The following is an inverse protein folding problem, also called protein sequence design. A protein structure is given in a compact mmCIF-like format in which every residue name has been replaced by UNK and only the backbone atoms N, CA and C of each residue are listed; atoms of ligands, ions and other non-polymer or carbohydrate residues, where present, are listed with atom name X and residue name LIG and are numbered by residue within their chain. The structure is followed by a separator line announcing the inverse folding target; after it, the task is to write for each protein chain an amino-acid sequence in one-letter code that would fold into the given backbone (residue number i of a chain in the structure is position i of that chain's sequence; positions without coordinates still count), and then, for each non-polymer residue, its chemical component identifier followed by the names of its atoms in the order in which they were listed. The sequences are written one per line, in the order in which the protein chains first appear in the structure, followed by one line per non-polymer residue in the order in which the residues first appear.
data_IF_131394536100
#
_entry.id   IF_131394536100
#
_cell.length_a   1.000
_cell.length_b   1.000
_cell.length_c   1.000
_cell.angle_alpha   90.00
_cell.angle_beta   90.00
_cell.angle_gamma   90.00
#
_symmetry.space_group_name_H-M   'P 1'
#
loop_
_entity.id
_entity.type
_entity.pdbx_description
1 polymer ?
#
# COMPACT_ATOMS: atom_id res chain seq x y z
N UNK A 1 18.80 18.96 -10.06
CA UNK A 1 19.07 18.16 -9.37
C UNK A 1 18.58 16.38 -9.50
N UNK A 2 19.38 15.32 -10.13
CA UNK A 2 18.56 14.19 -10.30
C UNK A 2 18.99 13.42 -9.10
N UNK A 3 17.50 13.12 -8.93
CA UNK A 3 17.19 12.75 -7.86
C UNK A 3 17.93 10.63 -7.67
N UNK A 4 19.04 10.66 -6.33
CA UNK A 4 19.38 9.57 -5.64
C UNK A 4 18.86 8.73 -6.02
N UNK A 5 18.36 7.65 -6.77
CA UNK A 5 17.39 6.43 -7.10
C UNK A 5 18.46 5.50 -5.81
N UNK A 6 20.01 5.47 -6.07
CA UNK A 6 20.53 4.50 -5.00
C UNK A 6 20.24 5.39 -3.57
N UNK A 7 19.68 6.00 -2.78
CA UNK A 7 19.02 5.72 -1.43
C UNK A 7 17.92 5.32 -1.37
N UNK A 8 17.17 5.31 -2.50
CA UNK A 8 15.68 4.65 -2.29
C UNK A 8 16.12 3.43 -2.66
N UNK A 9 17.11 2.68 -3.03
CA UNK A 9 17.51 1.01 -3.11
C UNK A 9 18.16 0.81 -1.74
N UNK A 10 19.18 1.72 -1.22
CA UNK A 10 20.02 1.34 0.07
C UNK A 10 18.89 1.64 1.03
N UNK A 11 17.86 2.40 1.42
CA UNK A 11 16.71 2.33 2.24
C UNK A 11 16.27 0.71 1.71
N UNK A 12 15.49 0.42 0.67
CA UNK A 12 15.37 -1.49 0.77
C UNK A 12 16.05 -1.79 0.75
N UNK A 13 16.92 -2.22 0.42
CA UNK A 13 18.47 -3.22 0.87
C UNK A 13 18.38 -3.47 2.49
N UNK A 14 18.40 -2.44 3.19
CA UNK A 14 17.70 -2.50 4.46
C UNK A 14 16.90 -2.91 5.54
N UNK A 15 15.93 -3.22 4.22
CA UNK A 15 14.59 -3.80 4.73
C UNK A 15 14.80 -5.12 4.20
N UNK A 16 15.67 -5.45 3.56
CA UNK A 16 15.78 -6.88 3.03
C UNK A 16 16.77 -7.57 3.80
N UNK A 17 17.43 -7.11 4.40
CA UNK A 17 18.63 -7.67 5.59
C UNK A 17 17.97 -7.89 6.64
N UNK A 18 16.97 -6.74 6.91
CA UNK A 18 16.17 -7.14 8.29
C UNK A 18 15.04 -8.64 8.27
N UNK A 19 14.86 -9.42 7.56
CA UNK A 19 14.02 -10.37 7.16
C UNK A 19 14.36 -11.53 8.04
N UNK A 20 15.86 -11.91 8.13
CA UNK A 20 16.21 -13.11 8.89
C UNK A 20 16.68 -12.95 10.01
N UNK A 21 15.92 -11.75 10.75
CA UNK A 21 16.54 -11.43 12.72
C UNK A 21 15.34 -12.12 13.52
N UNK A 22 13.77 -12.40 12.74
CA UNK A 22 13.04 -12.61 13.53
C UNK A 22 12.42 -13.59 13.73
N UNK A 23 12.46 -14.89 14.07
CA UNK A 23 11.86 -15.95 14.17
C UNK A 23 10.92 -15.47 15.14
N UNK A 24 9.80 -15.04 15.59
CA UNK A 24 9.00 -14.63 16.49
C UNK A 24 7.72 -15.36 16.43
N UNK A 25 7.47 -16.69 17.61
CA UNK A 25 6.22 -17.64 17.54
C UNK A 25 5.33 -16.41 17.32
N UNK A 26 4.29 -16.59 16.99
CA UNK A 26 2.77 -16.27 17.51
C UNK A 26 2.14 -17.78 17.99
N UNK A 27 2.00 -17.23 19.32
CA UNK A 27 0.48 -18.07 20.04
C UNK A 27 0.01 -17.47 20.61
N UNK A 28 -1.29 -17.18 20.21
CA UNK A 28 -2.23 -17.21 20.89
C UNK A 28 -3.95 -17.30 19.76
N UNK A 29 -4.41 -18.43 20.39
CA UNK A 29 -5.80 -17.95 20.13
C UNK A 29 -6.85 -17.55 20.74
N UNK A 30 -8.15 -16.79 19.79
CA UNK A 30 -9.08 -16.05 20.35
C UNK A 30 -9.87 -16.53 19.51
N UNK A 31 -11.12 -17.43 19.74
CA UNK A 31 -12.34 -17.74 19.53
C UNK A 31 -13.43 -16.40 20.24
N UNK A 32 -14.22 -16.13 18.85
CA UNK A 32 -14.85 -14.96 19.27
C UNK A 32 -15.91 -14.97 17.78
N UNK A 33 -17.45 -15.37 19.12
CA UNK A 33 -18.31 -15.78 17.99
C UNK A 33 -19.25 -14.85 17.06
N UNK A 34 -19.48 -15.73 16.05
CA UNK A 34 -20.89 -14.96 15.23
C UNK A 34 -21.49 -14.80 16.06
N UNK A 35 -22.25 -13.51 15.38
CA UNK A 35 -23.54 -12.98 15.91
C UNK A 35 -24.11 -12.22 14.87
N UNK A 36 -24.81 -12.77 14.08
CA UNK A 36 -26.43 -12.14 13.42
C UNK A 36 -26.11 -10.77 13.89
N UNK A 37 -26.41 -10.06 12.59
CA UNK A 37 -26.90 -8.56 12.12
C UNK A 37 -27.50 -8.77 10.86
N UNK A 38 -28.92 -8.82 11.08
CA UNK A 38 -29.94 -8.62 9.73
C UNK A 38 -29.29 -7.23 9.08
N UNK A 39 -29.15 -6.59 8.02
CA UNK A 39 -29.16 -6.05 7.16
C UNK A 39 -29.99 -5.16 7.22
N UNK A 40 -30.12 -4.01 7.77
CA UNK A 40 -31.26 -2.69 7.80
C UNK A 40 -30.30 -2.17 6.40
N UNK A 41 -31.37 -2.40 4.99
CA UNK A 41 -31.04 -1.45 3.84
C UNK A 41 -31.45 -0.10 4.36
N UNK A 42 -30.88 0.87 4.80
CA UNK A 42 -31.12 1.83 4.78
C UNK A 42 -30.33 2.89 3.90
N UNK A 43 -31.08 3.39 2.70
CA UNK A 43 -30.42 4.54 1.73
C UNK A 43 -29.28 5.21 2.28
N UNK A 44 -27.97 4.98 1.83
CA UNK A 44 -26.85 5.66 1.83
C UNK A 44 -26.72 7.21 1.45
N UNK A 45 -27.34 7.86 1.38
CA UNK A 45 -27.05 9.38 1.63
C UNK A 45 -25.15 9.05 1.70
N UNK A 46 -24.78 9.08 0.72
CA UNK A 46 -23.34 9.24 0.38
C UNK A 46 -22.83 10.61 0.54
N UNK A 47 -22.32 11.25 1.60
CA UNK A 47 -21.83 12.44 2.06
C UNK A 47 -20.64 12.51 1.18
N UNK A 48 -20.76 13.25 -0.12
CA UNK A 48 -19.56 13.94 -1.14
C UNK A 48 -18.96 14.41 -0.50
N UNK A 49 -19.02 15.61 0.66
CA UNK A 49 -18.36 16.37 1.13
C UNK A 49 -16.80 16.07 1.26
N UNK A 50 -16.12 15.04 1.62
CA UNK A 50 -15.09 14.50 1.48
C UNK A 50 -14.23 14.88 -0.41
N UNK A 51 -14.86 14.22 -0.80
CA UNK A 51 -14.92 14.14 -2.26
C UNK A 51 -14.61 15.47 -2.94
N UNK A 52 -15.83 16.31 -2.43
CA UNK A 52 -15.46 17.94 -3.01
C UNK A 52 -14.26 18.45 -2.39
N UNK A 53 -13.66 17.89 -0.90
CA UNK A 53 -12.61 18.67 -0.63
C UNK A 53 -11.15 18.37 -0.68
N UNK A 54 -11.34 17.22 -1.45
CA UNK A 54 -10.28 16.52 -2.47
C UNK A 54 -10.04 16.99 -3.57
N UNK A 55 -11.79 17.36 -4.22
CA UNK A 55 -11.18 18.24 -5.50
C UNK A 55 -10.90 19.46 -5.66
N UNK A 56 -11.26 20.52 -4.83
CA UNK A 56 -11.24 21.42 -4.26
C UNK A 56 -9.31 21.99 -4.07
N UNK A 57 -8.40 20.85 -3.64
CA UNK A 57 -7.74 20.94 -3.31
C UNK A 57 -6.95 21.13 -4.87
N UNK A 58 -5.74 21.48 -4.52
CA UNK A 58 -4.53 22.17 -5.96
C UNK A 58 -3.74 20.68 -6.27
N UNK A 59 -3.06 20.61 -7.67
CA UNK A 59 -2.41 19.15 -7.83
C UNK A 59 -1.32 19.08 -6.66
N UNK A 60 -0.41 20.02 -6.32
CA UNK A 60 0.51 20.47 -5.67
C UNK A 60 0.26 19.78 -4.31
N UNK A 61 -1.42 20.33 -4.04
CA UNK A 61 -1.52 19.68 -2.39
C UNK A 61 -1.88 18.31 -2.19
N UNK A 62 -2.19 17.45 -3.59
CA UNK A 62 -2.65 16.25 -3.40
C UNK A 62 -1.05 16.05 -3.28
N UNK A 63 -0.69 15.88 -4.02
CA UNK A 63 1.04 15.21 -4.50
C UNK A 63 1.11 15.61 -2.97
N UNK A 64 1.29 16.82 -2.33
CA UNK A 64 1.98 16.63 -1.23
C UNK A 64 1.28 15.59 -0.12
N UNK A 65 -0.09 15.52 -0.25
CA UNK A 65 -0.70 14.63 0.74
C UNK A 65 -0.57 13.04 0.20
N UNK A 66 -0.27 12.84 -0.95
CA UNK A 66 0.26 11.51 -1.27
C UNK A 66 1.47 10.85 -0.65
N UNK A 67 2.68 12.28 -0.74
CA UNK A 67 4.07 11.64 -0.36
C UNK A 67 3.83 11.50 1.43
N UNK A 68 3.10 12.60 1.93
CA UNK A 68 2.87 12.69 3.54
C UNK A 68 2.27 11.38 3.75
N UNK A 69 1.61 10.85 3.37
CA UNK A 69 0.97 9.59 3.72
C UNK A 69 1.81 8.37 3.39
N UNK A 70 2.23 8.04 2.45
CA UNK A 70 3.36 7.38 1.95
C UNK A 70 4.54 7.59 3.27
N UNK A 71 5.17 8.30 3.19
CA UNK A 71 6.15 8.70 4.23
C UNK A 71 5.78 7.75 5.86
N UNK A 72 4.64 8.71 6.10
CA UNK A 72 4.02 8.11 7.27
C UNK A 72 3.51 6.18 7.25
N UNK A 73 2.97 5.69 6.22
CA UNK A 73 3.20 4.59 6.12
C UNK A 73 4.45 4.12 6.06
N UNK A 74 5.70 4.03 5.97
CA UNK A 74 6.72 3.78 5.91
C UNK A 74 7.23 3.81 7.11
N UNK A 75 7.11 4.69 8.08
CA UNK A 75 7.34 4.89 9.73
C UNK A 75 6.61 3.90 9.93
N UNK A 76 5.26 3.58 10.34
CA UNK A 76 4.44 3.01 10.63
C UNK A 76 5.05 1.16 11.03
N UNK A 77 5.15 0.80 8.91
CA UNK A 77 5.96 -0.36 8.70
C UNK A 77 7.26 -0.53 9.53
N UNK A 78 8.19 0.44 9.71
CA UNK A 78 9.09 -0.05 10.47
C UNK A 78 9.09 0.03 12.15
N UNK A 79 8.47 0.23 12.30
CA UNK A 79 7.45 -0.22 13.97
C UNK A 79 6.51 -1.25 13.95
N UNK A 80 6.90 -2.09 12.46
CA UNK A 80 5.77 -3.25 12.46
C UNK A 80 3.80 -3.04 12.44
N UNK A 81 3.45 -2.13 12.68
CA UNK A 81 1.89 -1.73 12.66
C UNK A 81 2.05 -1.87 11.29
N UNK A 82 1.78 -2.80 10.79
CA UNK A 82 1.50 -3.56 9.45
C UNK A 82 -0.48 -2.72 9.04
N UNK A 83 -1.33 -3.01 9.64
CA UNK A 83 -2.38 -2.62 8.95
C UNK A 83 -3.08 -0.96 9.28
N UNK A 84 -2.01 -0.05 9.74
CA UNK A 84 -2.03 1.23 10.05
C UNK A 84 -0.94 1.76 8.93
N UNK A 85 0.02 0.90 8.60
CA UNK A 85 0.86 1.48 7.45
C UNK A 85 0.15 1.48 6.23
N UNK A 86 -0.47 0.34 6.02
CA UNK A 86 -1.33 -0.03 4.47
C UNK A 86 -2.22 0.72 4.52
N UNK A 87 -3.40 1.02 5.56
CA UNK A 87 -4.41 2.14 5.59
C UNK A 87 -3.28 3.92 5.32
N UNK A 88 -2.29 3.71 5.68
CA UNK A 88 -1.77 4.90 5.30
C UNK A 88 -1.30 5.38 4.03
N UNK A 89 -0.73 4.03 3.21
CA UNK A 89 -0.94 3.81 1.70
C UNK A 89 -1.88 4.03 0.86
N UNK A 90 -3.09 3.41 1.29
CA UNK A 90 -4.36 3.94 0.78
C UNK A 90 -5.31 4.84 0.63
N UNK A 91 -4.43 5.71 1.99
CA UNK A 91 -4.70 7.11 1.39
C UNK A 91 -3.81 7.73 0.47
N UNK A 92 -2.63 7.61 0.69
CA UNK A 92 -1.97 7.90 -0.76
C UNK A 92 -2.51 7.80 -1.77
N UNK A 93 -3.29 6.32 -2.00
CA UNK A 93 -3.82 6.45 -3.52
C UNK A 93 -4.99 6.79 -3.56
N UNK A 94 -5.78 7.79 -2.32
CA UNK A 94 -7.21 7.85 -2.54
C UNK A 94 -6.59 8.95 -2.83
N UNK A 95 -6.17 10.11 -2.68
CA UNK A 95 -5.44 10.99 -3.39
C UNK A 95 -4.59 11.27 -4.69
N UNK A 96 -3.67 9.95 -4.90
CA UNK A 96 -3.51 9.99 -6.26
C UNK A 96 -4.74 9.96 -7.39
N UNK A 97 -5.90 9.39 -6.90
CA UNK A 97 -7.23 8.92 -7.75
C UNK A 97 -7.75 10.25 -8.37
N UNK A 98 -7.72 11.49 -7.70
CA UNK A 98 -7.87 12.53 -7.83
C UNK A 98 -6.88 13.81 -8.60
N UNK A 99 -5.51 13.56 -8.86
CA UNK A 99 -4.26 14.08 -9.34
C UNK A 99 -4.76 13.90 -11.05
N UNK A 100 -5.09 14.91 -11.77
CA UNK A 100 -4.62 15.40 -12.85
C UNK A 100 -3.89 16.11 -13.64
N UNK A 101 -2.28 15.88 -13.13
CA UNK A 101 -1.99 16.97 -13.89
C UNK A 101 -1.83 17.11 -15.14
N UNK A 102 -0.93 18.22 -15.65
CA UNK A 102 -1.83 18.58 -17.29
C UNK A 102 -0.20 18.55 -17.85
N UNK A 103 0.85 18.41 -16.79
CA UNK A 103 2.27 17.73 -17.73
C UNK A 103 2.72 16.41 -17.36
N UNK A 104 3.46 15.91 -18.12
CA UNK A 104 4.08 14.26 -17.77
C UNK A 104 5.10 14.60 -16.95
N UNK A 105 5.85 15.19 -16.61
CA UNK A 105 6.58 15.00 -15.77
C UNK A 105 6.15 15.25 -14.26
N UNK A 106 5.09 15.63 -14.07
CA UNK A 106 4.37 15.05 -12.40
C UNK A 106 3.63 13.93 -12.60
N UNK A 107 3.01 13.73 -14.05
CA UNK A 107 2.44 12.86 -14.16
C UNK A 107 3.22 11.61 -13.84
N UNK A 108 4.60 11.22 -14.36
CA UNK A 108 5.51 10.14 -13.69
C UNK A 108 5.83 10.19 -12.67
N UNK A 109 6.12 11.20 -11.87
CA UNK A 109 6.29 11.54 -10.07
C UNK A 109 5.37 10.65 -9.72
N UNK A 110 3.72 10.89 -9.74
CA UNK A 110 2.86 10.12 -9.43
C UNK A 110 2.67 8.59 -9.83
N UNK A 111 2.79 8.81 -10.98
CA UNK A 111 2.98 6.98 -11.64
C UNK A 111 4.01 6.34 -10.03
N UNK A 112 5.26 6.94 -10.25
CA UNK A 112 6.32 6.28 -9.34
C UNK A 112 5.63 5.59 -8.08
N UNK A 113 4.54 7.39 -7.32
CA UNK A 113 4.61 7.17 -6.22
C UNK A 113 3.43 5.94 -5.95
N UNK A 114 2.67 5.67 -6.85
CA UNK A 114 1.63 5.26 -6.97
C UNK A 114 2.21 3.63 -6.88
N UNK A 115 3.14 3.20 -7.72
CA UNK A 115 3.86 1.97 -7.79
C UNK A 115 4.32 2.08 -6.81
N UNK A 116 5.26 2.18 -5.94
CA UNK A 116 5.75 2.08 -4.65
C UNK A 116 4.60 2.47 -3.36
N UNK A 117 3.74 2.90 -3.38
CA UNK A 117 2.54 2.30 -2.62
C UNK A 117 1.81 1.32 -2.44
N UNK A 118 1.28 0.76 -3.85
CA UNK A 118 1.11 -0.36 -3.82
C UNK A 118 1.94 -1.81 -3.46
N UNK A 119 3.61 -1.97 -4.11
CA UNK A 119 4.03 -2.84 -3.25
C UNK A 119 4.69 -2.65 -1.92
N UNK A 120 4.41 -1.61 -1.27
CA UNK A 120 4.37 -1.08 0.17
C UNK A 120 3.01 -2.16 0.55
N UNK A 121 1.93 -1.93 0.01
CA UNK A 121 0.46 -2.25 0.53
C UNK A 121 0.97 -3.72 0.23
N UNK A 122 1.21 -4.71 -0.55
CA UNK A 122 1.31 -5.52 -0.81
C UNK A 122 2.67 -6.54 0.27
N UNK A 123 3.42 -5.51 0.66
CA UNK A 123 4.34 -6.46 1.38
C UNK A 123 3.69 -5.91 2.84
N UNK A 124 2.75 -5.53 3.54
CA UNK A 124 2.16 -4.52 4.48
C UNK A 124 1.26 -6.37 4.69
N UNK A 125 0.07 -6.36 3.69
CA UNK A 125 -0.46 -7.50 3.46
C UNK A 125 0.10 -9.26 3.24
N UNK A 126 1.19 -8.85 2.79
CA UNK A 126 2.15 -10.44 3.09
C UNK A 126 2.53 -10.53 4.67
N UNK A 127 2.68 -9.37 5.28
CA UNK A 127 3.28 -9.51 6.49
C UNK A 127 2.08 -9.88 7.74
N UNK A 128 0.70 -9.40 7.15
CA UNK A 128 -0.29 -10.20 7.60
C UNK A 128 -1.01 -11.48 7.41
N UNK A 129 -0.17 -12.11 6.91
CA UNK A 129 -0.88 -13.66 6.43
C UNK A 129 -2.37 -13.15 5.33
N UNK A 130 -2.13 -12.32 4.79
CA UNK A 130 -3.60 -11.96 3.91
C UNK A 130 -2.65 -12.03 2.57
N UNK A 131 -2.28 -13.20 1.71
CA UNK A 131 -1.69 -13.33 0.54
C UNK A 131 -1.98 -13.32 -0.73
N UNK A 132 -3.48 -13.57 -0.23
CA UNK A 132 -4.45 -13.15 -1.73
C UNK A 132 -4.63 -11.54 -1.53
N UNK A 133 -4.63 -10.86 -0.74
CA UNK A 133 -4.50 -9.58 -0.77
C UNK A 133 -3.19 -9.10 -1.76
N UNK A 134 -1.84 -9.40 -1.03
CA UNK A 134 -0.78 -9.43 -1.28
C UNK A 134 -1.07 -9.68 -2.87
N UNK A 135 -0.72 -10.56 -3.42
CA UNK A 135 -0.72 -11.01 -4.75
C UNK A 135 -1.70 -10.13 -5.33
N UNK A 136 -3.19 -9.77 -4.91
CA UNK A 136 -3.70 -8.42 -5.91
C UNK A 136 -2.88 -7.17 -6.23
N UNK A 137 -2.60 -6.85 -4.65
CA UNK A 137 -1.61 -5.38 -5.06
C UNK A 137 -0.21 -5.80 -5.75
N UNK A 138 0.31 -6.49 -5.75
CA UNK A 138 1.63 -6.69 -6.49
C UNK A 138 0.70 -7.15 -8.16
N UNK A 139 -0.09 -7.40 -8.36
CA UNK A 139 -0.15 -7.74 -9.83
C UNK A 139 -1.02 -6.28 -9.90
N UNK A 140 -1.45 -5.69 -9.57
CA UNK A 140 -1.92 -4.32 -9.81
C UNK A 140 -0.22 -3.30 -10.71
N UNK A 141 0.60 -3.48 -10.10
CA UNK A 141 1.47 -2.88 -10.20
C UNK A 141 2.21 -3.22 -11.64
N UNK A 142 2.11 -4.78 -11.65
CA UNK A 142 2.45 -5.35 -12.53
C UNK A 142 1.46 -5.50 -14.11
N UNK A 143 -0.01 -4.88 -13.72
CA UNK A 143 -0.92 -4.48 -15.21
C UNK A 143 -0.14 -2.92 -15.57
N UNK A 144 0.52 -2.31 -15.25
CA UNK A 144 1.00 -0.92 -15.36
C UNK A 144 2.54 -1.16 -15.86
N UNK A 145 3.46 -2.35 -15.08
CA UNK A 145 4.77 -2.05 -15.80
C UNK A 145 5.31 -3.31 -15.23
N UNK A 146 5.07 -4.23 -16.51
CA UNK A 146 5.54 -6.03 -16.09
C UNK A 146 6.68 -6.29 -15.72
N UNK A 147 7.76 -5.49 -15.62
CA UNK A 147 9.27 -5.54 -15.72
C UNK A 147 9.67 -5.37 -13.68
N UNK A 148 8.64 -4.39 -13.56
CA UNK A 148 8.69 -4.29 -12.01
C UNK A 148 9.03 -5.30 -11.03
N UNK A 149 10.74 -5.19 -10.82
CA UNK A 149 11.39 -6.32 -10.39
C UNK A 149 10.23 -6.86 -8.52
N UNK A 150 10.26 -5.55 -8.29
CA UNK A 150 9.74 -5.54 -6.78
C UNK A 150 8.21 -5.99 -6.56
N UNK A 151 7.30 -5.42 -7.24
CA UNK A 151 6.17 -6.30 -7.55
C UNK A 151 6.30 -8.34 -7.83
N UNK A 152 7.00 -8.43 -9.09
CA UNK A 152 7.19 -9.64 -9.47
C UNK A 152 7.60 -10.54 -8.08
N UNK A 153 8.86 -10.14 -7.39
CA UNK A 153 9.15 -10.89 -6.09
C UNK A 153 8.18 -10.82 -5.27
N UNK A 154 7.28 -9.74 -5.15
CA UNK A 154 6.35 -9.81 -4.21
C UNK A 154 4.78 -10.89 -4.21
N UNK A 155 5.02 -10.79 -6.29
CA UNK A 155 3.84 -11.75 -6.52
C UNK A 155 4.41 -13.34 -6.22
N UNK A 156 5.68 -13.35 -6.62
CA UNK A 156 6.13 -14.67 -6.54
C UNK A 156 6.18 -15.26 -4.79
N UNK A 157 6.40 -14.34 -3.74
CA UNK A 157 6.36 -14.80 -2.48
C UNK A 157 5.12 -15.07 -2.53
N UNK A 158 3.74 -13.97 -2.78
CA UNK A 158 3.07 -14.64 -2.16
C UNK A 158 2.36 -15.74 -2.73
N UNK A 159 2.56 -16.35 -4.03
CA UNK A 159 2.27 -17.81 -4.39
C UNK A 159 2.88 -18.52 -3.69
N UNK A 160 3.64 -18.74 -3.36
CA UNK A 160 4.39 -19.40 -2.51
C UNK A 160 3.52 -19.81 -1.55
N UNK A 161 3.64 -18.84 -0.31
CA UNK A 161 2.69 -18.86 0.80
C UNK A 161 1.67 -19.23 0.46
N UNK A 162 0.77 -18.50 -0.65
CA UNK A 162 -0.24 -19.53 -0.97
C UNK A 162 -0.48 -21.32 -0.88
N UNK A 163 0.16 -21.84 -1.84
CA UNK A 163 1.07 -23.29 -1.79
C UNK A 163 1.17 -23.91 -0.60
N UNK A 164 1.94 -23.39 -0.10
CA UNK A 164 2.47 -23.83 1.54
C UNK A 164 1.56 -23.55 2.64
N UNK A 165 0.10 -22.85 2.45
CA UNK A 165 -0.45 -22.38 3.66
C UNK A 165 -1.82 -22.25 3.32
N UNK A 166 -2.15 -22.57 2.31
CA UNK A 166 -3.44 -22.09 1.17
C UNK A 166 -4.65 -23.01 1.36
#
# INVERSE_FOLDING_TARGET
MKADWTESYNFWSKFEDSEDASGAKNESGAKGNAADASASFMGHDHDHSVERKLLDLSEAEKLSFCETHRRKGNYLFLESLFPKAAEQYQLALSYYEYCFPDDDETQAVLDTLRRACLCNISLCYYRMGHWRMALNAASQVLQEDENDVKALFRRAQSYRALDEYG
#
